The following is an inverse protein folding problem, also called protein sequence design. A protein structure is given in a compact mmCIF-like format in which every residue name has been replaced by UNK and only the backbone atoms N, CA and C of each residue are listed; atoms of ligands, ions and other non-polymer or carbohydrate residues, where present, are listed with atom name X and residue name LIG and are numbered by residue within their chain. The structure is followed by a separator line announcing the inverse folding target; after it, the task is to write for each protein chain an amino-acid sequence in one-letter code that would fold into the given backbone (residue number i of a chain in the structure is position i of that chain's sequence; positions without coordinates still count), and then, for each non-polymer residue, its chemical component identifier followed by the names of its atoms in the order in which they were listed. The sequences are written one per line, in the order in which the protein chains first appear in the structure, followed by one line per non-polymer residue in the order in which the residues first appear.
data_IF_646314383150
#
_entry.id   IF_646314383150
#
_cell.length_a   1.000
_cell.length_b   1.000
_cell.length_c   1.000
_cell.angle_alpha   90.00
_cell.angle_beta   90.00
_cell.angle_gamma   90.00
#
_symmetry.space_group_name_H-M   'P 1'
#
loop_
_entity.id
_entity.type
_entity.pdbx_description
1 polymer ?
#
# COMPACT_ATOMS: atom_id res chain seq x y z
N UNK A 1 2.47 -6.07 3.08
CA UNK A 1 1.36 -4.97 2.99
C UNK A 1 0.47 -5.27 1.79
N UNK A 2 -0.79 -4.16 2.96
CA UNK A 2 -1.99 -4.03 1.80
C UNK A 2 -2.24 -2.66 1.71
N UNK A 3 -3.04 -2.74 0.66
CA UNK A 3 -3.36 -1.54 0.18
C UNK A 3 -5.10 -1.69 -0.38
N UNK A 4 -6.16 -1.08 0.57
CA UNK A 4 -7.54 -0.98 -0.28
C UNK A 4 -8.27 0.39 -0.21
N UNK A 5 -8.89 0.15 -1.88
CA UNK A 5 -9.47 1.44 -1.95
C UNK A 5 -10.85 1.25 -2.20
N UNK A 6 -11.88 1.47 -1.51
CA UNK A 6 -13.39 1.36 -1.43
C UNK A 6 -13.82 2.03 -2.14
N UNK A 7 -15.33 1.86 -2.89
CA UNK A 7 -16.11 2.27 -3.76
C UNK A 7 -15.77 3.59 -4.57
N UNK A 8 -14.18 2.80 -5.30
CA UNK A 8 -13.97 3.69 -6.39
C UNK A 8 -15.27 3.82 -7.70
N UNK A 9 -15.38 5.16 -7.81
CA UNK A 9 -16.45 5.46 -9.15
C UNK A 9 -15.59 4.80 -10.79
N UNK A 10 -16.02 3.68 -10.57
CA UNK A 10 -15.11 2.73 -11.98
C UNK A 10 -16.39 3.10 -12.97
N UNK A 11 -17.49 3.92 -13.29
CA UNK A 11 -18.69 3.84 -14.33
C UNK A 11 -18.02 4.22 -15.79
N UNK A 12 -16.96 5.22 -15.54
CA UNK A 12 -16.41 5.96 -16.66
C UNK A 12 -15.33 5.24 -17.76
N UNK A 13 -15.02 3.63 -16.72
CA UNK A 13 -13.76 2.96 -17.73
C UNK A 13 -14.68 1.67 -18.26
N UNK A 14 -13.96 2.48 -19.63
CA UNK A 14 -14.96 2.03 -20.83
C UNK A 14 -13.67 1.63 -21.96
N UNK A 15 -12.71 2.08 -21.82
CA UNK A 15 -12.19 1.49 -22.82
C UNK A 15 -10.55 0.73 -22.07
N UNK A 16 -10.05 -0.33 -22.22
CA UNK A 16 -8.94 -0.84 -21.76
C UNK A 16 -7.87 -0.83 -21.98
N UNK A 17 -6.84 -1.10 -21.03
CA UNK A 17 -5.65 -0.11 -20.76
C UNK A 17 -5.78 1.30 -20.71
N UNK A 18 -6.55 1.99 -20.76
CA UNK A 18 -6.98 3.62 -20.55
C UNK A 18 -6.93 4.29 -19.24
N UNK A 19 -8.18 3.53 -18.70
CA UNK A 19 -8.57 4.27 -17.66
C UNK A 19 -8.61 3.20 -16.38
N UNK A 20 -8.76 3.68 -15.19
CA UNK A 20 -8.27 2.50 -13.82
C UNK A 20 -8.14 3.32 -12.72
N UNK A 21 -7.23 3.26 -11.66
CA UNK A 21 -7.02 3.63 -10.29
C UNK A 21 -5.49 3.35 -9.91
N UNK A 22 -4.85 3.89 -9.22
CA UNK A 22 -3.76 4.17 -8.49
C UNK A 22 -3.96 4.17 -7.35
N UNK A 23 -3.27 3.59 -6.48
CA UNK A 23 -2.56 3.90 -5.13
C UNK A 23 -1.01 3.59 -4.41
N UNK A 24 -0.46 4.30 -3.85
CA UNK A 24 0.98 4.55 -3.70
C UNK A 24 1.05 4.91 -2.20
N UNK A 25 1.61 3.78 -1.29
CA UNK A 25 2.41 4.43 0.09
C UNK A 25 4.16 4.67 -0.19
N UNK A 26 4.50 5.29 0.75
CA UNK A 26 5.56 6.36 0.31
C UNK A 26 6.61 5.84 1.78
N UNK A 27 7.95 5.72 1.96
CA UNK A 27 8.25 5.87 3.22
C UNK A 27 9.34 6.34 3.23
N UNK A 28 9.68 7.13 4.68
CA UNK A 28 11.04 7.69 4.88
C UNK A 28 10.81 9.19 5.18
N UNK A 29 9.47 9.69 4.32
CA UNK A 29 9.17 11.19 4.25
C UNK A 29 7.65 11.60 4.86
N UNK A 30 7.25 12.82 5.53
CA UNK A 30 5.67 12.98 5.39
C UNK A 30 5.45 13.84 4.03
N UNK A 31 6.69 14.11 3.05
CA UNK A 31 5.96 15.21 1.89
C UNK A 31 6.96 13.91 0.57
N UNK A 32 5.87 14.20 -0.26
CA UNK A 32 6.31 13.80 -1.90
C UNK A 32 7.79 13.90 -1.79
N UNK A 33 8.56 14.89 -1.51
CA UNK A 33 10.04 14.94 -1.33
C UNK A 33 10.77 13.62 -1.16
N UNK A 34 10.98 12.87 -1.94
CA UNK A 34 11.96 11.92 -1.41
C UNK A 34 11.77 10.91 -0.49
N UNK A 35 10.42 9.94 -0.58
CA UNK A 35 9.97 9.38 -0.34
C UNK A 35 10.74 7.62 -1.21
N UNK A 36 10.81 6.23 -0.27
CA UNK A 36 10.56 5.67 -0.99
C UNK A 36 9.30 4.71 -1.16
N UNK A 37 8.45 4.82 -2.64
CA UNK A 37 7.11 4.95 -2.74
C UNK A 37 7.16 3.45 -3.78
N UNK A 38 6.02 2.44 -2.91
CA UNK A 38 5.27 1.61 -3.93
C UNK A 38 3.97 1.99 -4.09
N UNK A 39 3.99 1.68 -5.54
CA UNK A 39 2.88 2.20 -6.48
C UNK A 39 2.10 1.21 -6.70
N UNK A 40 0.95 0.83 -6.46
CA UNK A 40 -0.26 -0.12 -7.23
C UNK A 40 -0.70 0.19 -8.18
N UNK A 41 -0.92 -0.16 -9.47
CA UNK A 41 -1.59 0.81 -9.95
C UNK A 41 -2.96 -0.23 -10.93
N UNK A 42 -4.04 0.11 -10.71
CA UNK A 42 -4.96 -0.78 -11.61
C UNK A 42 -5.51 -0.27 -12.77
N UNK A 43 -5.66 -0.85 -14.26
CA UNK A 43 -6.16 -0.80 -15.51
C UNK A 43 -6.98 -1.21 -15.41
N UNK A 44 -8.41 -1.05 -15.79
CA UNK A 44 -9.30 -1.70 -16.59
C UNK A 44 -8.90 -2.29 -17.42
N UNK A 45 -9.24 -3.61 -17.46
CA UNK A 45 -9.06 -4.87 -18.91
C UNK A 45 -10.48 -5.38 -19.51
N UNK A 46 -11.50 -4.78 -19.17
CA UNK A 46 -12.87 -5.64 -19.21
C UNK A 46 -13.18 -6.04 -18.53
N UNK A 47 -14.30 -6.82 -18.56
CA UNK A 47 -14.70 -7.70 -17.30
C UNK A 47 -14.76 -9.37 -17.15
N UNK A 48 -13.71 -9.82 -18.74
CA UNK A 48 -13.32 -10.85 -19.05
C UNK A 48 -11.80 -11.47 -18.54
N UNK A 49 -10.80 -10.16 -18.19
CA UNK A 49 -9.68 -10.93 -17.82
C UNK A 49 -9.58 -10.54 -15.89
N UNK A 50 -8.75 -11.20 -15.82
CA UNK A 50 -8.41 -11.17 -14.10
C UNK A 50 -7.88 -9.84 -13.99
N UNK A 51 -8.52 -9.26 -13.28
CA UNK A 51 -7.99 -7.80 -12.85
C UNK A 51 -6.65 -7.75 -12.21
N UNK A 52 -5.61 -7.20 -12.72
CA UNK A 52 -4.35 -7.76 -12.42
C UNK A 52 -3.85 -6.02 -11.41
N UNK A 53 -3.80 -6.02 -10.15
CA UNK A 53 -3.12 -4.81 -9.84
C UNK A 53 -1.32 -4.80 -10.07
N UNK A 54 -0.57 -4.27 -10.81
CA UNK A 54 0.68 -3.84 -10.97
C UNK A 54 1.43 -2.63 -9.68
N UNK A 55 1.63 -3.67 -8.53
CA UNK A 55 2.76 -2.84 -7.28
C UNK A 55 3.50 -2.74 -8.22
N UNK A 56 4.22 -1.90 -8.15
CA UNK A 56 5.73 -1.24 -8.64
C UNK A 56 6.74 -0.29 -7.94
N UNK A 57 7.65 -0.05 -7.75
CA UNK A 57 8.64 0.37 -6.73
C UNK A 57 9.03 1.53 -7.78
N UNK A 58 9.09 2.86 -7.12
CA UNK A 58 8.96 3.99 -7.47
C UNK A 58 9.49 4.79 -6.38
N UNK A 59 10.38 5.94 -7.01
CA UNK A 59 10.74 6.70 -6.79
C UNK A 59 10.44 8.41 -7.08
N UNK A 60 10.50 9.14 -5.87
CA UNK A 60 10.07 10.76 -6.78
C UNK A 60 11.10 11.14 -5.97
N UNK A 61 12.00 12.44 -6.67
CA UNK A 61 13.42 13.29 -6.17
C UNK A 61 12.90 14.92 -6.26
N UNK A 62 11.47 14.90 -6.76
CA UNK A 62 10.38 15.98 -6.47
C UNK A 62 8.98 15.77 -6.54
N UNK A 63 8.46 16.94 -6.91
CA UNK A 63 6.83 17.07 -6.70
C UNK A 63 6.22 16.78 -8.26
N UNK A 64 6.71 15.21 -8.66
CA UNK A 64 6.69 15.33 -10.08
C UNK A 64 6.26 13.45 -10.22
N UNK A 65 5.31 13.35 -11.14
CA UNK A 65 5.17 11.89 -11.55
C UNK A 65 6.39 11.01 -11.19
N UNK A 66 6.31 10.22 -9.95
CA UNK A 66 7.30 9.14 -9.70
C UNK A 66 7.45 8.37 -10.52
N UNK A 67 8.94 7.83 -10.79
CA UNK A 67 9.73 6.95 -12.60
C UNK A 67 9.75 5.46 -11.51
N UNK A 68 9.66 4.67 -12.18
CA UNK A 68 9.92 3.21 -11.70
C UNK A 68 11.41 3.18 -11.23
N UNK A 69 11.66 2.60 -10.08
CA UNK A 69 13.09 2.38 -9.27
C UNK A 69 13.47 1.16 -10.20
N UNK A 70 14.89 1.11 -10.45
CA UNK A 70 15.70 0.68 -11.33
C UNK A 70 15.93 -1.05 -10.79
N UNK A 71 15.77 -1.09 -9.54
CA UNK A 71 15.53 -2.15 -8.55
C UNK A 71 14.30 -2.04 -8.27
N UNK A 72 13.55 -3.30 -7.97
CA UNK A 72 12.10 -3.73 -7.75
C UNK A 72 12.26 -4.33 -6.38
N UNK A 73 12.00 -3.40 -5.38
CA UNK A 73 11.99 -4.02 -4.15
C UNK A 73 10.58 -4.49 -3.31
N UNK A 74 9.42 -5.09 -4.27
CA UNK A 74 8.11 -5.32 -4.47
C UNK A 74 8.05 -6.82 -5.10
N UNK A 75 8.05 -7.57 -4.22
CA UNK A 75 7.62 -9.01 -4.55
C UNK A 75 6.16 -9.81 -4.30
N UNK A 76 5.59 -10.72 -4.44
CA UNK A 76 4.34 -11.25 -4.21
C UNK A 76 3.40 -10.31 -4.80
N UNK A 77 2.76 -9.84 -5.90
CA UNK A 77 1.85 -9.28 -5.62
C UNK A 77 0.58 -10.11 -5.75
N UNK A 78 -0.66 -10.00 -5.03
CA UNK A 78 -1.76 -10.50 -4.82
C UNK A 78 -3.36 -9.40 -4.99
N UNK A 79 -4.13 -9.28 -6.25
CA UNK A 79 -5.10 -8.46 -6.16
C UNK A 79 -6.39 -8.56 -6.26
N UNK A 80 -7.23 -8.19 -6.06
CA UNK A 80 -8.44 -8.55 -6.39
C UNK A 80 -9.23 -7.38 -6.77
N UNK A 81 -10.21 -6.72 -7.90
CA UNK A 81 -11.22 -6.13 -8.07
C UNK A 81 -12.50 -6.65 -7.93
N UNK A 82 -13.61 -5.68 -6.88
CA UNK A 82 -14.66 -6.66 -6.66
C UNK A 82 -15.78 -5.30 -7.05
N UNK A 83 -16.23 -5.57 -8.01
CA UNK A 83 -17.41 -4.67 -8.47
C UNK A 83 -18.47 -4.42 -8.12
N UNK A 84 -19.45 -3.45 -7.90
CA UNK A 84 -20.96 -3.95 -7.29
C UNK A 84 -21.85 -2.36 -8.21
N UNK A 85 -22.65 -2.82 -8.55
CA UNK A 85 -23.67 -1.98 -8.83
C UNK A 85 -24.62 -0.46 -7.25
N UNK A 86 -24.74 0.72 -7.70
CA UNK A 86 -25.28 1.46 -6.73
C UNK A 86 -25.64 2.50 -7.83
N UNK A 87 -27.02 2.42 -8.03
CA UNK A 87 -28.08 3.47 -8.71
C UNK A 87 -27.58 3.04 -10.55
N UNK A 88 -27.08 4.17 -11.08
CA UNK A 88 -26.56 4.71 -12.03
C UNK A 88 -25.26 4.32 -11.96
N UNK A 89 -24.20 4.43 -11.18
CA UNK A 89 -22.91 4.16 -10.78
C UNK A 89 -22.04 3.11 -10.39
N UNK A 90 -21.42 2.63 -11.07
CA UNK A 90 -20.24 1.40 -10.68
C UNK A 90 -19.36 1.57 -10.21
N UNK A 91 -19.28 0.98 -9.01
CA UNK A 91 -18.03 1.20 -7.92
C UNK A 91 -17.13 -0.06 -7.81
N UNK A 92 -16.06 -0.11 -7.36
CA UNK A 92 -15.26 -1.20 -7.17
C UNK A 92 -14.42 -0.88 -6.02
N UNK A 93 -13.93 -1.76 -5.52
CA UNK A 93 -13.11 -2.36 -4.05
C UNK A 93 -12.40 -2.82 -4.85
N UNK A 94 -10.94 -2.26 -4.41
CA UNK A 94 -9.89 -2.81 -5.00
C UNK A 94 -8.54 -2.66 -3.95
N UNK A 95 -8.26 -4.43 -4.18
CA UNK A 95 -7.33 -4.53 -2.94
C UNK A 95 -5.77 -5.36 -3.72
N UNK A 96 -4.99 -4.75 -3.32
CA UNK A 96 -3.55 -5.17 -3.63
C UNK A 96 -2.88 -5.50 -2.38
N UNK A 97 -2.50 -6.64 -2.20
CA UNK A 97 -1.76 -7.50 -1.05
C UNK A 97 -0.04 -7.59 -1.81
N UNK A 98 1.18 -6.97 -1.01
CA UNK A 98 2.63 -7.49 -1.54
C UNK A 98 3.24 -6.98 -0.07
N UNK A 99 4.80 -7.93 -0.80
CA UNK A 99 5.69 -8.20 -0.11
C UNK A 99 6.29 -7.04 -0.45
N UNK A 100 7.08 -6.60 0.76
CA UNK A 100 8.52 -5.59 0.29
C UNK A 100 9.49 -5.78 1.36
N UNK A 101 11.08 -6.06 1.33
CA UNK A 101 11.75 -6.34 1.97
C UNK A 101 12.06 -5.42 2.97
N UNK A 102 12.31 -5.52 4.42
CA UNK A 102 12.26 -4.71 5.71
C UNK A 102 13.42 -4.26 4.98
N UNK A 103 15.20 -4.23 4.24
CA UNK A 103 15.85 -3.98 3.92
C UNK A 103 16.20 -4.37 2.26
N UNK A 104 16.34 -3.20 1.40
CA UNK A 104 17.40 -3.60 0.37
C UNK A 104 18.76 -3.30 0.53
N UNK A 105 19.36 -4.09 -1.33
CA UNK A 105 20.94 -3.61 -0.78
C UNK A 105 21.03 -1.91 -1.88
N UNK A 106 19.81 -1.39 -1.94
CA UNK A 106 19.50 -0.12 -2.69
C UNK A 106 19.65 0.97 -1.63
N UNK A 107 20.86 2.10 -1.81
CA UNK A 107 20.89 3.27 -0.83
C UNK A 107 19.82 4.19 -1.11
N UNK A 108 19.36 4.16 -1.68
CA UNK A 108 18.29 5.01 -1.73
C UNK A 108 16.61 4.67 -1.08
N UNK A 109 16.87 3.46 -1.05
CA UNK A 109 15.53 2.90 -0.41
C UNK A 109 15.42 3.26 1.54
N UNK A 110 13.86 3.00 2.05
CA UNK A 110 13.99 2.95 3.40
C UNK A 110 14.19 1.72 4.22
N UNK A 111 15.32 1.50 4.82
CA UNK A 111 15.37 0.50 5.69
C UNK A 111 14.29 0.67 6.58
N UNK A 112 13.37 -0.14 6.72
CA UNK A 112 12.33 -0.51 7.48
C UNK A 112 12.73 -1.25 8.51
N UNK A 113 13.34 -0.79 9.93
CA UNK A 113 14.06 -1.19 11.11
C UNK A 113 12.66 -1.57 12.00
N UNK A 114 12.63 -3.46 12.26
CA UNK A 114 11.24 -3.79 13.67
C UNK A 114 11.44 -3.12 14.47
N UNK A 115 10.22 -2.57 15.40
CA UNK A 115 10.28 -1.93 16.38
C UNK A 115 10.46 -0.54 16.28
N UNK A 116 10.78 0.06 14.77
CA UNK A 116 10.99 1.46 14.72
C UNK A 116 9.54 2.26 14.67
N UNK A 117 9.56 3.55 14.33
CA UNK A 117 8.01 4.24 13.63
C UNK A 117 8.85 5.31 12.41
N UNK A 118 8.40 4.87 11.43
CA UNK A 118 8.59 5.68 10.45
C UNK A 118 7.64 6.62 9.50
N UNK A 119 8.06 7.86 9.19
CA UNK A 119 7.02 8.91 8.50
C UNK A 119 6.97 8.56 7.19
N UNK A 120 5.28 8.27 6.74
CA UNK A 120 4.76 7.97 5.35
C UNK A 120 4.10 8.88 4.86
N UNK A 121 3.75 8.55 4.02
CA UNK A 121 3.04 9.29 2.88
C UNK A 121 2.13 8.34 2.13
N UNK A 122 0.87 8.82 1.69
CA UNK A 122 0.12 7.89 1.07
C UNK A 122 -0.57 8.59 -0.06
N UNK A 123 -0.81 8.25 -1.27
CA UNK A 123 -1.67 8.76 -2.25
C UNK A 123 -3.01 8.30 -3.01
N UNK A 124 -3.40 8.44 -3.72
CA UNK A 124 -4.45 7.64 -4.94
C UNK A 124 -5.25 9.10 -5.95
N UNK A 125 -5.29 8.32 -6.67
CA UNK A 125 -5.81 8.90 -8.04
C UNK A 125 -6.75 8.11 -9.28
N UNK A 126 -6.41 8.94 -10.04
CA UNK A 126 -6.98 7.89 -11.56
C UNK A 126 -5.50 7.46 -12.24
N UNK A 127 -6.24 6.47 -13.35
CA UNK A 127 -5.30 6.61 -14.42
C UNK A 127 -6.44 7.06 -15.44
N UNK A 128 -5.55 7.89 -16.53
CA UNK A 128 -5.96 8.46 -17.67
C UNK A 128 -5.12 8.05 -19.09
N UNK A 129 -5.56 7.33 -20.20
CA UNK A 129 -4.25 6.88 -21.11
C UNK A 129 -3.45 6.34 -20.89
N UNK A 130 -3.79 5.52 -19.84
CA UNK A 130 -2.64 4.39 -19.09
C UNK A 130 -1.62 4.90 -18.27
N UNK A 131 -2.05 6.03 -17.73
CA UNK A 131 -0.94 6.74 -17.46
C UNK A 131 -1.66 7.20 -15.57
N UNK A 132 -0.60 6.93 -14.23
CA UNK A 132 -1.21 7.81 -13.58
C UNK A 132 -1.61 9.57 -13.56
N UNK A 133 -2.58 10.02 -13.38
CA UNK A 133 -2.42 11.32 -12.86
C UNK A 133 -2.50 11.91 -11.43
N UNK A 134 -2.01 12.84 -11.68
CA UNK A 134 -1.78 13.40 -10.34
C UNK A 134 -2.86 13.82 -9.41
N UNK A 135 -3.17 12.96 -8.14
CA UNK A 135 -3.93 13.26 -6.97
C UNK A 135 -4.61 14.46 -6.39
N UNK A 136 -5.53 14.43 -6.00
CA UNK A 136 -6.22 15.62 -5.63
C UNK A 136 -5.98 15.72 -4.52
N UNK A 137 -6.36 17.27 -3.98
CA UNK A 137 -6.01 17.56 -2.79
C UNK A 137 -6.37 16.86 -1.74
N UNK A 138 -7.19 16.51 -1.80
CA UNK A 138 -8.19 15.41 -0.57
C UNK A 138 -7.75 13.67 -0.57
N UNK A 139 -6.33 13.61 -1.72
CA UNK A 139 -6.39 12.07 -2.06
C UNK A 139 -5.27 12.04 -1.56
N UNK A 140 -4.51 12.74 -0.76
CA UNK A 140 -3.11 12.13 0.02
C UNK A 140 -3.10 12.58 1.20
N UNK A 141 -1.91 12.12 2.39
CA UNK A 141 -1.74 12.40 3.33
C UNK A 141 -0.22 11.59 3.59
N UNK A 142 -0.47 12.02 5.22
CA UNK A 142 0.69 11.76 5.75
C UNK A 142 0.93 11.19 7.15
N UNK A 143 1.37 10.79 7.86
CA UNK A 143 1.32 9.58 9.01
C UNK A 143 2.10 8.71 9.55
N UNK A 144 2.73 8.65 10.65
CA UNK A 144 3.89 7.38 10.86
C UNK A 144 3.30 6.29 11.33
N UNK A 145 4.11 5.19 10.67
CA UNK A 145 3.20 3.79 10.95
C UNK A 145 4.64 3.09 11.90
N UNK A 146 4.22 2.53 12.58
CA UNK A 146 4.91 1.39 13.46
C UNK A 146 5.38 0.35 12.73
N UNK A 147 6.74 0.17 12.14
CA UNK A 147 7.45 -1.69 11.94
C UNK A 147 6.76 -2.52 12.93
N UNK A 148 6.54 -3.50 12.49
CA UNK A 148 6.30 -4.53 13.60
C UNK A 148 7.58 -5.58 14.02
N UNK A 149 7.47 -5.93 15.24
CA UNK A 149 8.72 -7.02 15.64
C UNK A 149 8.27 -7.92 15.12
N UNK A 150 8.85 -9.18 14.30
CA UNK A 150 8.61 -10.45 14.10
C UNK A 150 8.00 -11.28 15.41
N UNK A 151 7.86 -12.14 15.35
CA UNK A 151 7.44 -12.85 16.73
C UNK A 151 8.61 -13.66 17.66
N UNK A 152 9.07 -13.42 18.37
CA UNK A 152 9.99 -14.50 19.13
C UNK A 152 9.96 -15.67 19.11
N UNK A 153 10.25 -16.54 18.78
CA UNK A 153 10.11 -17.98 18.68
C UNK A 153 10.84 -18.16 20.25
N UNK A 154 10.19 -19.06 21.27
CA UNK A 154 11.81 -19.18 22.49
C UNK A 154 11.38 -21.02 22.14
N UNK A 155 12.39 -21.66 22.51
CA UNK A 155 12.39 -22.77 22.60
C UNK A 155 13.46 -23.70 23.86
N UNK A 156 12.05 -23.95 24.50
CA UNK A 156 12.03 -24.08 25.97
C UNK A 156 12.79 -26.07 25.85
N UNK A 157 13.88 -26.04 26.25
CA UNK A 157 14.35 -27.68 26.35
C UNK A 157 13.76 -28.22 27.56
N UNK A 158 13.40 -28.54 27.76
CA UNK A 158 12.82 -29.49 29.36
C UNK A 158 13.56 -30.17 30.25
N UNK A 159 13.99 -30.74 31.31
CA UNK A 159 14.47 -30.95 32.14
C UNK A 159 14.69 -32.69 31.39
N UNK A 160 13.69 -32.92 31.33
CA UNK A 160 13.24 -34.33 30.52
C UNK A 160 13.71 -34.54 28.96
N UNK A 161 14.72 -33.53 28.31
CA UNK A 161 15.12 -33.52 27.39
C UNK A 161 13.65 -33.46 26.11
N UNK A 162 12.55 -32.80 26.45
CA UNK A 162 11.46 -32.24 25.61
C UNK A 162 11.50 -31.09 25.26
N UNK A 163 11.62 -30.98 23.92
CA UNK A 163 11.86 -29.51 22.96
C UNK A 163 10.12 -28.78 23.04
N UNK A 164 9.75 -27.98 24.08
CA UNK A 164 8.67 -27.15 23.57
C UNK A 164 8.55 -25.29 23.13
N UNK A 165 8.24 -25.64 21.64
CA UNK A 165 8.67 -24.14 20.80
C UNK A 165 7.22 -23.23 21.40
N UNK A 166 7.30 -22.04 22.19
CA UNK A 166 6.70 -21.06 22.75
C UNK A 166 6.82 -20.16 21.48
N UNK A 167 5.70 -20.30 20.43
CA UNK A 167 5.56 -18.97 19.82
C UNK A 167 5.26 -17.53 20.22
N UNK A 168 5.37 -16.81 20.63
CA UNK A 168 4.40 -15.44 21.18
C UNK A 168 4.09 -14.93 19.94
N UNK A 169 2.47 -14.96 19.72
CA UNK A 169 2.11 -14.48 18.49
C UNK A 169 2.58 -13.15 18.01
N UNK A 170 3.02 -13.21 16.48
CA UNK A 170 3.17 -11.90 16.08
C UNK A 170 1.93 -11.06 16.18
N UNK A 171 1.70 -9.75 16.47
CA UNK A 171 0.83 -9.10 16.36
C UNK A 171 0.55 -9.27 15.02
N UNK A 172 -0.17 -9.46 13.91
CA UNK A 172 -0.24 -9.68 12.79
C UNK A 172 0.53 -8.82 11.95
N UNK A 173 1.52 -9.43 10.96
CA UNK A 173 2.43 -8.67 10.14
C UNK A 173 1.78 -7.87 9.08
N UNK A 174 0.78 -7.83 8.98
CA UNK A 174 -0.07 -7.16 8.02
C UNK A 174 -0.80 -5.53 8.55
N UNK A 175 -0.01 -4.40 7.52
CA UNK A 175 -0.37 -3.22 7.45
C UNK A 175 -1.17 -3.22 6.55
N UNK A 176 -2.49 -3.04 6.88
CA UNK A 176 -3.58 -2.83 5.94
C UNK A 176 -3.89 -1.21 6.04
N UNK A 177 -4.12 -0.51 4.86
CA UNK A 177 -4.43 0.94 4.49
C UNK A 177 -5.58 0.82 4.14
N UNK A 178 -6.69 0.73 4.95
CA UNK A 178 -8.07 0.81 4.46
C UNK A 178 -8.50 2.68 4.36
N UNK A 179 -9.03 2.78 2.95
CA UNK A 179 -9.38 4.40 2.60
C UNK A 179 -10.72 3.86 2.19
N UNK A 180 -11.76 4.21 3.03
CA UNK A 180 -13.03 4.32 2.26
C UNK A 180 -13.41 5.78 1.87
N UNK A 181 -14.37 6.37 0.89
CA UNK A 181 -15.18 7.13 0.75
C UNK A 181 -15.78 8.04 1.22
N UNK A 182 -16.50 6.79 2.15
CA UNK A 182 -17.49 7.57 3.43
C UNK A 182 -16.92 7.27 4.68
N UNK A 183 -16.05 7.92 5.28
CA UNK A 183 -15.98 8.02 6.86
C UNK A 183 -15.23 7.14 7.26
N UNK A 184 -14.04 7.74 8.27
CA UNK A 184 -13.53 6.93 9.15
C UNK A 184 -12.54 5.76 8.65
N UNK A 185 -11.29 6.01 8.39
CA UNK A 185 -10.09 5.14 8.86
C UNK A 185 -10.19 3.90 9.75
N UNK A 186 -10.54 2.69 9.55
CA UNK A 186 -10.40 1.73 11.16
C UNK A 186 -8.80 1.43 10.73
N UNK A 187 -7.92 1.99 11.63
CA UNK A 187 -6.34 1.69 11.62
C UNK A 187 -6.35 1.24 13.08
N UNK A 188 -5.74 0.36 13.16
CA UNK A 188 -4.41 0.21 14.88
C UNK A 188 -3.38 0.77 14.12
N UNK A 189 -3.45 1.97 14.55
CA UNK A 189 -2.46 2.95 14.73
C UNK A 189 -2.79 4.15 15.36
N UNK A 190 -1.86 4.82 16.61
CA UNK A 190 -2.07 5.76 17.18
C UNK A 190 -2.17 7.19 16.27
N UNK A 191 -3.44 7.36 15.57
CA UNK A 191 -3.60 8.47 15.06
C UNK A 191 -3.18 9.85 16.09
N UNK A 192 -1.48 10.70 15.70
CA UNK A 192 -1.46 12.07 16.03
C UNK A 192 -1.86 12.75 14.86
N UNK A 193 -2.60 13.18 14.56
CA UNK A 193 -3.41 14.28 13.76
C UNK A 193 -2.84 15.84 14.13
N UNK A 194 -1.86 16.06 13.50
CA UNK A 194 -1.12 17.42 13.36
C UNK A 194 -1.54 17.78 11.92
N UNK A 195 -2.63 19.14 11.74
CA UNK A 195 -3.09 19.33 10.52
C UNK A 195 -1.67 21.06 10.47
N UNK A 196 -1.19 20.85 9.56
CA UNK A 196 -0.75 21.95 8.71
C UNK A 196 -0.15 22.32 7.38
N UNK A 197 -0.29 23.44 6.52
CA UNK A 197 -0.35 24.05 5.47
C UNK A 197 0.31 23.25 4.21
#
# INVERSE_FOLDING_TARGET
MKLISTDVDSTSWTTDGKQGYWHAVGFGSKTMSSPDIIMCQYLHTGTAKPASFQCIDTKSTSEVRPVSDAQQDVTTVNSTATFRTSGSSTLVTLEATFDRLLATNDTKDQTLTPGSTINSVWARGKMTSGLSQEHAGSQRGAWTIAVQTPPTIETIVNSNGTTTTVVEPAKDNSFSVTLSSLVNVILFGILNTLYWL
#
